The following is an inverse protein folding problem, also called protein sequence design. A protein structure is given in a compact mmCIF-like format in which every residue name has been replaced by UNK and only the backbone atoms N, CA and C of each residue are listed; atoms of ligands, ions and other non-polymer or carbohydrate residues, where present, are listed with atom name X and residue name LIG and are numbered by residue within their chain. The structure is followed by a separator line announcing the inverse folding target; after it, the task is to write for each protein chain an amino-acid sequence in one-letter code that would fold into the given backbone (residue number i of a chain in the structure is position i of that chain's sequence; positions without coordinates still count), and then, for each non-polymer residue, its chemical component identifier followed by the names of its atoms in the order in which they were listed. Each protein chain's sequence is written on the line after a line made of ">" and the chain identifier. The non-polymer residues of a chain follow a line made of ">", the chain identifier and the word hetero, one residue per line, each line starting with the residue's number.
data_IF_275974744479
#
_entry.id   IF_275974744479
#
_cell.length_a   1.000
_cell.length_b   1.000
_cell.length_c   1.000
_cell.angle_alpha   90.00
_cell.angle_beta   90.00
_cell.angle_gamma   90.00
#
_symmetry.space_group_name_H-M   'P 1'
#
loop_
_entity.id
_entity.type
_entity.pdbx_description
1 polymer ?
#
# COMPACT_ATOMS: atom_id res chain seq x y z
N UNK A 1 -10.37 22.08 -21.48
CA UNK A 1 -10.39 22.61 -19.67
C UNK A 1 -9.19 21.35 -19.26
N UNK A 2 -8.41 21.68 -17.98
CA UNK A 2 -7.21 20.79 -17.34
C UNK A 2 -8.68 20.35 -16.27
N UNK A 3 -8.24 19.34 -16.03
CA UNK A 3 -9.19 18.65 -14.92
C UNK A 3 -10.83 18.75 -15.14
N UNK A 4 -11.49 18.68 -16.27
CA UNK A 4 -12.66 18.74 -15.93
C UNK A 4 -13.86 17.77 -15.03
N UNK A 5 -14.35 19.27 -13.82
CA UNK A 5 -15.26 18.03 -13.06
C UNK A 5 -16.12 18.60 -12.29
N UNK A 6 -17.01 18.25 -11.36
CA UNK A 6 -18.08 18.70 -10.67
C UNK A 6 -17.37 18.60 -8.54
N UNK A 7 -17.28 19.70 -7.90
CA UNK A 7 -17.30 19.10 -6.69
C UNK A 7 -18.47 19.23 -6.14
N UNK A 8 -18.76 18.46 -4.86
CA UNK A 8 -20.23 18.45 -3.59
C UNK A 8 -19.47 18.21 -2.92
N UNK A 9 -20.15 18.96 -1.65
CA UNK A 9 -20.23 18.28 -0.56
C UNK A 9 -21.13 16.74 0.00
N UNK A 10 -20.57 16.00 0.81
CA UNK A 10 -21.06 15.16 1.29
C UNK A 10 -21.72 15.08 2.28
N UNK A 11 -21.91 16.05 3.29
CA UNK A 11 -22.80 16.63 4.39
C UNK A 11 -22.87 17.66 4.45
N UNK A 12 -24.16 18.80 4.21
CA UNK A 12 -24.64 19.33 3.81
C UNK A 12 -24.28 20.81 4.84
N UNK A 13 -23.83 20.21 6.35
CA UNK A 13 -24.48 20.77 7.36
C UNK A 13 -23.49 21.59 7.96
N UNK A 14 -21.99 21.92 7.34
CA UNK A 14 -20.78 22.74 8.03
C UNK A 14 -20.10 23.06 6.52
N UNK A 15 -19.37 24.29 7.49
CA UNK A 15 -18.29 24.46 6.50
C UNK A 15 -16.91 23.52 5.79
N UNK A 16 -16.79 22.25 6.74
CA UNK A 16 -16.09 21.41 7.27
C UNK A 16 -16.48 19.87 6.81
N UNK A 17 -17.46 19.80 6.28
CA UNK A 17 -18.40 19.28 4.87
C UNK A 17 -17.42 18.54 3.99
N UNK A 18 -17.27 17.23 4.18
CA UNK A 18 -16.40 16.26 4.04
C UNK A 18 -16.46 16.58 1.97
N UNK A 19 -15.30 16.50 0.85
CA UNK A 19 -15.92 16.86 -0.32
C UNK A 19 -15.58 15.56 -1.16
N UNK A 20 -15.97 15.71 -2.13
CA UNK A 20 -16.01 14.47 -3.31
C UNK A 20 -16.06 15.20 -4.41
N UNK A 21 -15.47 15.17 -5.39
CA UNK A 21 -14.61 15.35 -6.76
C UNK A 21 -15.40 14.18 -7.43
N UNK A 22 -15.67 14.57 -8.46
CA UNK A 22 -16.63 13.77 -9.85
C UNK A 22 -15.52 13.88 -11.01
N UNK A 23 -14.07 13.68 -11.41
CA UNK A 23 -13.40 14.06 -12.66
C UNK A 23 -14.50 13.42 -13.86
N UNK A 24 -14.31 14.45 -14.94
CA UNK A 24 -14.90 14.21 -16.53
C UNK A 24 -13.56 13.95 -17.05
N UNK A 25 -13.72 12.23 -17.90
CA UNK A 25 -12.35 12.20 -18.62
C UNK A 25 -11.77 13.39 -19.51
N UNK A 26 -10.89 13.41 -19.91
CA UNK A 26 -10.02 14.26 -20.36
C UNK A 26 -8.23 14.40 -20.01
N UNK A 27 -7.95 15.37 -20.46
CA UNK A 27 -6.08 15.77 -20.32
C UNK A 27 -6.52 16.14 -18.39
N UNK A 28 -5.40 15.67 -17.87
CA UNK A 28 -5.29 15.92 -16.02
C UNK A 28 -4.73 17.65 -15.89
N UNK A 29 -4.09 17.71 -17.23
CA UNK A 29 -2.94 19.23 -16.97
C UNK A 29 -2.04 18.94 -15.96
N UNK A 30 -1.36 19.61 -15.48
CA UNK A 30 -0.50 19.31 -14.64
C UNK A 30 -1.04 19.23 -12.64
N UNK A 31 -0.02 18.46 -11.58
CA UNK A 31 -0.25 18.62 -10.42
C UNK A 31 -1.00 19.87 -10.31
N UNK A 32 -0.42 21.35 -10.72
CA UNK A 32 -0.89 22.25 -9.71
C UNK A 32 -2.41 22.35 -9.89
N UNK A 33 -2.83 22.27 -11.35
CA UNK A 33 -4.19 21.94 -11.58
C UNK A 33 -5.54 21.54 -11.39
N UNK A 34 -4.76 20.42 -10.01
CA UNK A 34 -5.57 19.33 -9.49
C UNK A 34 -6.99 20.07 -8.49
N UNK A 35 -7.78 19.56 -8.42
CA UNK A 35 -8.88 20.86 -7.72
C UNK A 35 -9.00 20.21 -6.54
N UNK A 36 -8.59 19.58 -5.76
CA UNK A 36 -7.80 19.05 -4.48
C UNK A 36 -7.29 19.83 -3.86
N UNK A 37 -6.07 19.88 -4.88
CA UNK A 37 -5.01 21.11 -3.84
C UNK A 37 -5.18 21.84 -2.77
N UNK A 38 -6.21 22.27 -2.80
CA UNK A 38 -6.47 23.62 -1.86
C UNK A 38 -7.37 23.40 -0.72
N UNK A 39 -7.58 22.06 -0.61
CA UNK A 39 -8.79 21.53 0.59
C UNK A 39 -8.30 19.91 1.15
N UNK A 40 -8.20 19.96 2.72
CA UNK A 40 -7.61 19.55 3.59
C UNK A 40 -8.79 17.69 3.84
N UNK A 41 -10.00 18.21 3.73
CA UNK A 41 -11.10 17.20 3.82
C UNK A 41 -11.52 16.53 2.57
N UNK A 42 -10.69 16.55 1.86
CA UNK A 42 -11.46 15.30 0.56
C UNK A 42 -11.61 13.81 0.60
N UNK A 43 -12.71 13.31 0.60
CA UNK A 43 -13.05 12.71 1.49
C UNK A 43 -13.29 11.15 0.03
N UNK A 44 -13.39 11.59 -1.26
CA UNK A 44 -13.22 10.77 -2.53
C UNK A 44 -13.41 11.48 -3.28
N UNK A 45 -12.51 10.61 -4.36
CA UNK A 45 -12.44 11.49 -6.29
C UNK A 45 -13.22 10.24 -7.22
N UNK A 46 -14.03 10.53 -7.45
CA UNK A 46 -14.49 9.47 -8.40
C UNK A 46 -14.00 10.01 -9.87
N UNK A 47 -13.98 9.47 -11.12
CA UNK A 47 -13.52 9.16 -12.48
C UNK A 47 -14.56 8.53 -13.45
N UNK A 48 -15.42 9.85 -14.16
CA UNK A 48 -16.35 9.87 -15.15
C UNK A 48 -15.71 9.91 -16.64
N UNK A 49 -14.97 8.28 -17.22
CA UNK A 49 -14.26 8.34 -18.46
C UNK A 49 -12.58 7.99 -17.94
N UNK A 50 -12.15 8.37 -19.17
CA UNK A 50 -10.38 8.37 -18.71
C UNK A 50 -10.10 9.73 -18.60
N UNK A 51 -8.71 9.66 -17.43
CA UNK A 51 -8.09 11.20 -16.91
C UNK A 51 -6.60 10.88 -17.42
N UNK A 52 -6.42 11.47 -18.52
CA UNK A 52 -4.48 11.15 -19.25
C UNK A 52 -4.09 12.04 -18.19
N UNK A 53 -3.33 11.10 -17.30
CA UNK A 53 -2.02 11.70 -16.18
C UNK A 53 -0.87 12.28 -17.28
N UNK A 54 -0.12 13.13 -16.77
CA UNK A 54 0.74 14.38 -17.31
C UNK A 54 1.88 13.59 -17.15
N UNK A 55 3.26 13.71 -17.79
CA UNK A 55 4.46 13.29 -17.25
C UNK A 55 4.91 13.20 -16.08
N UNK A 56 4.65 14.22 -15.13
CA UNK A 56 4.58 14.88 -13.83
C UNK A 56 3.02 14.35 -12.64
N UNK A 57 3.20 13.64 -12.35
CA UNK A 57 2.52 12.72 -11.43
C UNK A 57 2.69 12.84 -10.21
N UNK A 58 3.96 13.21 -9.58
CA UNK A 58 4.44 13.50 -8.47
C UNK A 58 3.67 14.43 -7.45
N UNK A 59 3.29 13.96 -6.56
CA UNK A 59 2.80 14.49 -4.80
C UNK A 59 0.73 14.33 -5.34
N UNK A 60 0.30 13.83 -6.59
CA UNK A 60 -0.64 14.47 -7.11
C UNK A 60 -1.99 14.24 -6.10
N UNK A 61 -1.91 13.45 -5.16
CA UNK A 61 -2.89 13.02 -3.89
C UNK A 61 -2.16 12.81 -3.19
N UNK A 62 -1.06 13.58 -2.49
CA UNK A 62 -0.33 13.74 -1.18
C UNK A 62 -0.81 14.36 -0.31
N UNK A 63 -0.94 13.96 1.29
CA UNK A 63 -2.06 14.60 2.06
C UNK A 63 -3.20 14.70 2.40
N UNK A 64 -3.93 14.03 1.45
CA UNK A 64 -5.32 13.61 1.53
C UNK A 64 -5.77 13.05 2.71
N UNK A 65 -5.40 13.22 3.81
CA UNK A 65 -5.98 12.45 5.04
C UNK A 65 -7.13 11.84 5.27
N UNK A 66 -7.97 12.60 4.68
CA UNK A 66 -9.59 12.27 4.86
C UNK A 66 -10.11 11.10 3.51
N UNK A 67 -9.02 10.84 2.66
CA UNK A 67 -9.69 10.44 1.27
C UNK A 67 -9.90 8.76 1.95
N UNK A 68 -11.25 8.51 1.65
CA UNK A 68 -11.27 6.73 2.14
C UNK A 68 -11.60 6.03 0.50
N UNK A 69 -12.12 6.87 -0.78
CA UNK A 69 -11.97 5.95 -1.86
C UNK A 69 -11.32 6.96 -2.80
N UNK A 70 -11.11 6.45 -3.86
CA UNK A 70 -10.36 6.69 -5.01
C UNK A 70 -10.75 6.16 -6.22
N UNK A 71 -11.33 6.37 -7.19
CA UNK A 71 -11.22 5.61 -8.79
C UNK A 71 -9.74 5.55 -9.52
N UNK A 72 -9.00 4.67 -9.33
CA UNK A 72 -7.72 4.69 -9.82
C UNK A 72 -7.68 3.87 -11.38
N UNK A 73 -8.83 3.38 -11.41
CA UNK A 73 -8.81 2.38 -12.57
C UNK A 73 -8.86 3.73 -14.06
N UNK A 74 -9.57 4.18 -13.43
CA UNK A 74 -9.87 5.58 -15.05
C UNK A 74 -8.73 6.26 -15.03
N UNK A 75 -7.66 6.03 -14.34
CA UNK A 75 -6.31 7.03 -14.64
C UNK A 75 -5.63 6.20 -15.72
N UNK A 76 -5.32 6.90 -17.12
CA UNK A 76 -4.35 6.44 -18.23
C UNK A 76 -3.10 7.10 -17.88
N UNK A 77 -1.94 6.10 -17.43
CA UNK A 77 -0.56 6.58 -16.88
C UNK A 77 -0.03 6.34 -17.66
N UNK A 78 -0.04 5.97 -19.32
CA UNK A 78 1.17 5.71 -20.02
C UNK A 78 2.15 6.78 -20.08
N UNK A 79 1.68 7.73 -19.98
CA UNK A 79 2.40 8.96 -20.18
C UNK A 79 4.03 9.37 -19.09
N UNK A 80 2.90 8.93 -17.30
CA UNK A 80 3.56 9.32 -16.91
C UNK A 80 5.41 8.71 -16.12
N UNK A 81 6.56 9.98 -16.33
CA UNK A 81 7.70 9.31 -15.56
C UNK A 81 8.11 9.60 -14.11
N UNK A 82 6.96 10.10 -13.62
CA UNK A 82 7.32 10.12 -12.55
C UNK A 82 5.95 10.06 -10.90
N UNK A 83 5.88 9.38 -10.28
CA UNK A 83 5.15 8.83 -9.13
C UNK A 83 5.27 9.60 -7.77
N UNK A 84 6.62 10.11 -7.53
CA UNK A 84 6.92 10.51 -6.61
C UNK A 84 6.20 11.09 -5.59
N UNK A 85 6.16 10.81 -4.34
CA UNK A 85 5.45 10.77 -3.38
C UNK A 85 3.49 11.03 -3.90
N UNK A 86 3.76 10.26 -4.70
CA UNK A 86 1.66 10.11 -5.48
C UNK A 86 0.83 10.18 -3.94
N UNK A 87 0.80 9.01 -3.40
CA UNK A 87 0.02 9.12 -2.30
C UNK A 87 0.43 9.09 -1.04
N UNK A 88 1.63 9.85 -0.72
CA UNK A 88 2.41 10.18 0.76
C UNK A 88 1.31 10.78 1.42
N UNK A 89 1.37 10.45 2.70
CA UNK A 89 0.48 11.01 3.57
C UNK A 89 -0.69 10.84 3.58
N UNK A 90 -1.43 10.17 2.88
CA UNK A 90 -2.71 9.63 2.51
C UNK A 90 -3.23 8.52 3.04
N UNK A 91 -3.33 8.57 4.90
CA UNK A 91 -3.41 7.78 5.70
C UNK A 91 -4.79 7.15 5.77
N UNK A 92 -5.93 7.64 5.12
CA UNK A 92 -7.13 7.11 5.44
C UNK A 92 -7.39 5.85 4.52
N UNK A 93 -6.38 5.54 3.30
CA UNK A 93 -6.98 4.84 2.33
C UNK A 93 -6.73 3.70 2.93
N UNK A 94 -7.55 2.78 3.33
CA UNK A 94 -7.47 1.39 3.24
C UNK A 94 -6.86 0.14 2.09
N UNK A 95 -8.12 0.36 1.07
CA UNK A 95 -7.31 -0.34 -0.25
C UNK A 95 -7.36 0.47 -1.19
N UNK A 96 -6.21 0.28 -2.29
CA UNK A 96 -5.74 1.00 -3.42
C UNK A 96 -5.52 -0.08 -4.40
N UNK A 97 -6.36 0.04 -5.70
CA UNK A 97 -6.66 -0.66 -6.42
C UNK A 97 -5.69 0.18 -7.91
N UNK A 98 -4.56 -0.44 -8.16
CA UNK A 98 -3.50 -0.13 -9.08
C UNK A 98 -3.65 -0.85 -10.37
N UNK A 99 -4.61 -1.41 -10.55
CA UNK A 99 -4.55 -2.66 -11.56
C UNK A 99 -5.09 -1.98 -13.28
N UNK A 100 -3.91 -1.94 -14.17
CA UNK A 100 -4.00 -1.51 -15.67
C UNK A 100 -3.44 -0.15 -15.47
N UNK A 101 -2.32 0.34 -14.56
CA UNK A 101 -1.54 0.98 -14.49
C UNK A 101 -0.30 0.58 -15.47
N UNK A 102 0.17 1.82 -16.45
CA UNK A 102 1.36 1.63 -17.26
C UNK A 102 2.47 1.98 -16.57
N UNK A 103 3.43 1.25 -16.01
CA UNK A 103 4.33 2.15 -15.47
C UNK A 103 5.88 1.89 -16.34
N UNK A 104 5.68 1.91 -17.57
CA UNK A 104 6.94 1.37 -18.28
C UNK A 104 7.17 2.67 -18.74
N UNK A 105 7.14 3.61 -18.57
CA UNK A 105 7.80 5.36 -18.80
C UNK A 105 8.12 5.64 -17.39
N UNK A 106 7.75 4.68 -16.45
CA UNK A 106 7.88 5.72 -14.88
C UNK A 106 9.70 5.23 -14.88
N UNK A 107 10.32 6.64 -13.95
CA UNK A 107 11.92 6.41 -13.92
C UNK A 107 12.04 6.62 -12.22
N UNK A 108 11.10 7.26 -11.21
CA UNK A 108 11.32 7.47 -10.30
C UNK A 108 9.74 7.10 -9.24
N UNK A 109 9.85 6.70 -8.09
CA UNK A 109 8.47 6.01 -7.35
C UNK A 109 9.32 6.46 -5.94
N UNK A 110 9.70 7.18 -5.75
CA UNK A 110 9.97 7.68 -4.60
C UNK A 110 9.03 7.74 -3.53
N UNK A 111 9.23 7.39 -2.47
CA UNK A 111 8.08 7.62 -1.20
C UNK A 111 6.59 7.25 -1.67
N UNK A 112 6.27 7.23 -2.75
CA UNK A 112 4.53 6.69 -3.55
C UNK A 112 3.58 6.22 -2.37
N UNK A 113 3.95 5.24 -1.37
CA UNK A 113 3.12 5.28 -0.53
C UNK A 113 3.77 4.91 0.76
N UNK A 114 4.38 6.31 1.30
CA UNK A 114 4.82 6.97 2.13
C UNK A 114 3.74 7.02 3.29
N UNK A 115 4.07 6.53 4.41
CA UNK A 115 2.93 7.24 5.52
C UNK A 115 1.65 6.30 5.35
N UNK A 116 1.48 5.73 4.14
CA UNK A 116 -0.23 5.26 4.22
C UNK A 116 -0.62 4.34 5.22
N UNK A 117 -0.83 5.26 6.50
CA UNK A 117 -0.50 4.07 7.76
C UNK A 117 -1.97 2.88 7.79
N UNK A 118 -3.65 3.80 7.07
CA UNK A 118 -4.69 2.65 7.06
C UNK A 118 -4.38 1.88 5.63
N UNK A 119 -3.21 1.74 4.80
CA UNK A 119 -3.16 0.96 3.95
C UNK A 119 -3.18 -1.03 4.20
N UNK A 120 -3.81 -1.90 3.77
CA UNK A 120 -3.90 -3.07 4.23
C UNK A 120 -3.48 -4.46 3.32
N UNK A 121 -3.72 -3.64 1.96
CA UNK A 121 -3.33 -4.24 1.08
C UNK A 121 -2.60 -3.87 -0.15
N UNK A 122 -1.78 -3.77 -0.79
CA UNK A 122 -1.21 -3.61 -2.12
C UNK A 122 -0.55 -4.28 -3.19
N UNK A 123 -1.30 -4.22 -4.67
CA UNK A 123 -0.92 -4.57 -5.65
C UNK A 123 -0.41 -4.16 -6.28
N UNK A 124 1.17 -4.30 -6.40
CA UNK A 124 1.80 -3.63 -7.60
C UNK A 124 2.97 -4.41 -8.32
N UNK A 125 2.06 -5.54 -8.82
CA UNK A 125 2.51 -6.90 -8.98
C UNK A 125 2.72 -6.41 -10.60
N UNK A 126 1.36 -5.69 -11.48
CA UNK A 126 1.94 -5.15 -12.81
C UNK A 126 2.58 -4.32 -12.84
N UNK A 127 3.58 -3.96 -12.16
CA UNK A 127 4.69 -2.40 -12.17
C UNK A 127 6.07 -2.59 -12.80
N UNK A 128 6.25 -2.48 -13.48
CA UNK A 128 7.48 -2.64 -14.51
C UNK A 128 8.73 -1.28 -13.89
N UNK A 129 9.03 -2.04 -12.99
CA UNK A 129 10.17 -0.94 -12.50
C UNK A 129 11.91 -0.78 -13.02
N UNK A 130 11.98 -1.92 -14.01
CA UNK A 130 12.92 -2.05 -14.79
C UNK A 130 13.91 -0.73 -15.14
N UNK A 131 12.87 0.15 -15.41
CA UNK A 131 13.57 1.73 -15.78
C UNK A 131 13.38 2.23 -15.00
N UNK A 132 12.88 2.12 -13.17
CA UNK A 132 13.27 3.25 -12.55
C UNK A 132 14.82 2.89 -11.73
N UNK A 133 15.38 4.56 -12.04
CA UNK A 133 16.80 4.99 -11.58
C UNK A 133 16.45 5.60 -10.32
N UNK A 134 17.29 4.66 -8.86
CA UNK A 134 17.41 5.16 -7.87
C UNK A 134 18.76 6.47 -8.06
N UNK A 135 18.14 7.81 -7.71
CA UNK A 135 19.05 9.00 -8.20
C UNK A 135 19.57 9.70 -6.41
N UNK A 136 18.64 9.34 -5.67
CA UNK A 136 18.99 10.01 -4.12
C UNK A 136 19.58 8.74 -3.27
N UNK A 137 20.48 9.22 -2.69
CA UNK A 137 21.19 8.75 -1.18
C UNK A 137 20.73 8.63 0.17
N UNK A 138 19.81 8.98 0.37
CA UNK A 138 19.21 9.63 1.34
C UNK A 138 18.03 9.56 1.81
N UNK A 139 16.89 9.29 0.95
CA UNK A 139 15.50 9.20 0.90
C UNK A 139 14.47 8.37 0.69
N UNK A 140 15.11 6.75 0.58
CA UNK A 140 14.45 5.54 0.44
C UNK A 140 13.27 5.60 1.33
N UNK A 141 11.94 5.78 1.24
CA UNK A 141 10.59 4.55 1.79
C UNK A 141 9.43 5.02 1.26
N UNK A 142 9.97 3.94 0.20
CA UNK A 142 8.91 3.47 -1.01
C UNK A 142 7.57 2.88 0.30
N UNK A 143 7.93 2.58 0.90
CA UNK A 143 6.99 1.99 1.85
C UNK A 143 7.02 2.36 3.53
N UNK A 144 5.76 3.48 3.90
CA UNK A 144 6.03 3.53 5.91
C UNK A 144 4.72 3.47 5.60
N UNK A 145 4.02 1.71 5.47
CA UNK A 145 2.48 1.76 5.10
C UNK A 145 2.65 0.35 6.33
N UNK A 146 2.64 1.32 7.52
CA UNK A 146 2.77 0.35 8.93
C UNK A 146 1.58 -0.72 9.09
N UNK A 147 0.27 -0.60 8.36
CA UNK A 147 -0.82 -1.69 8.37
C UNK A 147 -0.94 -2.58 7.43
N UNK A 148 0.13 -2.94 6.37
CA UNK A 148 0.36 -3.59 5.52
C UNK A 148 0.10 -4.74 5.92
N UNK A 149 -0.94 -5.60 5.22
CA UNK A 149 -0.86 -7.26 5.62
C UNK A 149 -0.38 -8.13 4.80
N UNK A 150 -0.89 -7.55 3.22
CA UNK A 150 -0.59 -8.24 2.27
C UNK A 150 -0.15 -7.46 0.88
N UNK A 151 0.67 -8.08 0.37
CA UNK A 151 1.51 -7.10 -0.94
C UNK A 151 1.52 -8.35 -2.09
N UNK A 152 1.49 -7.92 -3.50
CA UNK A 152 1.52 -8.68 -4.61
C UNK A 152 2.52 -7.88 -5.32
N UNK A 153 3.61 -8.97 -5.61
CA UNK A 153 4.76 -8.53 -6.70
C UNK A 153 5.36 -9.06 -7.73
N UNK A 154 5.92 -8.45 -8.47
CA UNK A 154 6.13 -8.59 -10.40
C UNK A 154 7.32 -9.17 -10.42
N UNK A 155 7.70 -9.86 -11.75
CA UNK A 155 9.27 -10.68 -11.82
C UNK A 155 10.02 -8.79 -12.16
N UNK A 156 9.17 -7.35 -12.45
CA UNK A 156 9.89 -6.43 -12.13
C UNK A 156 9.46 -5.32 -11.46
N UNK A 157 9.28 -6.40 -10.29
CA UNK A 157 9.32 -4.97 -9.00
C UNK A 157 10.56 -5.17 -8.47
N UNK A 158 11.13 -4.18 -8.17
CA UNK A 158 12.43 -3.41 -7.42
C UNK A 158 12.34 -2.94 -5.93
N UNK A 159 12.25 -3.55 -4.75
CA UNK A 159 12.17 -3.80 -3.22
C UNK A 159 13.51 -2.95 -3.02
N UNK A 160 14.76 -3.40 -3.20
CA UNK A 160 16.03 -2.83 -2.88
C UNK A 160 17.06 -2.31 -3.69
N UNK A 161 17.81 -0.91 -3.76
CA UNK A 161 18.87 -1.24 -4.54
C UNK A 161 19.81 -0.61 -3.37
N UNK A 162 21.01 -1.11 -3.90
CA UNK A 162 22.50 -1.03 -4.15
C UNK A 162 23.33 0.67 -3.52
N UNK A 163 23.50 0.39 -2.19
CA UNK A 163 24.63 0.67 -1.33
C UNK A 163 24.48 0.48 0.16
N UNK A 164 25.31 -0.17 0.66
CA UNK A 164 25.38 -0.82 1.98
C UNK A 164 25.23 -0.14 3.59
N UNK A 165 24.98 1.27 3.17
CA UNK A 165 25.11 2.21 4.91
C UNK A 165 24.13 2.01 5.31
N UNK A 166 23.05 2.38 5.07
CA UNK A 166 22.01 2.03 5.53
C UNK A 166 20.40 1.51 5.48
N UNK A 167 21.03 0.15 5.87
CA UNK A 167 19.48 -0.84 5.66
C UNK A 167 18.38 0.19 5.54
N UNK A 168 17.40 -0.68 4.86
CA UNK A 168 16.04 -0.07 4.37
C UNK A 168 15.09 -0.05 5.74
N UNK A 169 14.42 0.45 6.31
CA UNK A 169 13.35 -0.36 7.41
C UNK A 169 12.21 -0.48 6.35
N UNK A 170 12.14 -1.69 5.64
CA UNK A 170 10.27 -1.81 5.59
C UNK A 170 9.40 -2.09 6.55
N UNK A 171 9.05 -1.23 7.26
CA UNK A 171 8.38 -1.01 8.15
C UNK A 171 7.14 -1.42 7.94
N UNK A 172 6.76 -2.28 6.97
CA UNK A 172 5.22 -3.15 6.80
C UNK A 172 5.04 -3.85 8.33
N UNK A 173 3.70 -3.66 8.98
CA UNK A 173 3.93 -4.32 10.03
C UNK A 173 4.64 -4.76 10.67
N UNK A 174 4.80 -3.67 11.75
CA UNK A 174 5.78 -4.25 13.26
C UNK A 174 5.16 -4.84 13.53
N UNK A 175 6.21 -6.09 14.63
CA UNK A 175 5.51 -6.97 14.86
C UNK A 175 4.99 -6.68 16.27
N UNK A 176 3.76 -7.44 16.68
CA UNK A 176 2.76 -6.88 17.47
C UNK A 176 2.55 -8.14 18.24
N UNK A 177 1.53 -8.10 19.31
CA UNK A 177 0.95 -9.13 19.82
C UNK A 177 0.32 -10.13 18.52
N UNK A 178 -0.31 -9.82 17.76
CA UNK A 178 -1.43 -10.76 16.53
C UNK A 178 -0.13 -11.00 15.04
N UNK A 179 1.01 -10.58 15.27
CA UNK A 179 2.07 -10.73 13.64
C UNK A 179 3.85 -10.61 14.35
N UNK A 180 3.75 -11.73 13.97
CA UNK A 180 5.10 -11.93 14.15
C UNK A 180 7.01 -10.78 13.84
N UNK A 181 6.00 -9.90 12.28
CA UNK A 181 6.72 -8.76 11.57
C UNK A 181 7.59 -10.17 10.30
N UNK A 182 7.25 -11.09 10.38
CA UNK A 182 7.77 -12.23 9.33
C UNK A 182 6.61 -11.97 8.28
N UNK A 183 7.25 -11.87 6.82
CA UNK A 183 6.49 -12.13 5.39
C UNK A 183 6.51 -13.49 5.12
N UNK A 184 5.78 -14.25 4.37
CA UNK A 184 5.43 -15.74 3.73
C UNK A 184 4.78 -15.42 2.61
N UNK A 185 5.59 -16.24 1.77
CA UNK A 185 5.14 -16.56 0.20
C UNK A 185 4.00 -17.39 0.53
N UNK A 186 3.17 -16.92 -0.13
CA UNK A 186 1.85 -17.53 -0.15
C UNK A 186 1.27 -17.95 -1.29
N UNK A 187 1.26 -17.36 -2.43
CA UNK A 187 1.26 -17.77 -3.48
C UNK A 187 2.11 -17.42 -4.45
N UNK A 188 2.37 -18.07 -5.77
CA UNK A 188 2.65 -17.80 -6.89
C UNK A 188 2.22 -16.58 -7.62
N UNK A 189 2.62 -15.90 -8.94
CA UNK A 189 1.83 -15.13 -10.08
C UNK A 189 0.53 -15.67 -10.35
N UNK A 190 0.55 -16.91 -10.55
CA UNK A 190 -0.51 -18.15 -11.03
C UNK A 190 -1.41 -18.26 -9.76
N UNK A 191 -1.16 -17.79 -8.83
CA UNK A 191 -2.65 -18.39 -8.00
C UNK A 191 -2.32 -19.83 -7.17
N UNK A 192 -1.04 -20.28 -7.42
CA UNK A 192 -0.54 -21.47 -6.97
C UNK A 192 0.04 -21.35 -5.75
N UNK A 193 0.16 -23.22 -4.59
CA UNK A 193 0.65 -22.90 -4.03
C UNK A 193 2.60 -22.80 -3.86
N UNK A 194 3.50 -22.34 -3.56
CA UNK A 194 4.65 -22.20 -4.29
C UNK A 194 5.27 -23.20 -3.74
N UNK A 195 6.56 -24.19 -4.40
CA UNK A 195 6.90 -25.33 -3.72
C UNK A 195 7.71 -25.10 -3.01
N UNK A 196 8.49 -23.72 -2.36
CA UNK A 196 9.03 -23.32 -1.51
C UNK A 196 8.78 -22.29 -0.89
N UNK A 197 8.14 -22.81 0.50
CA UNK A 197 7.74 -21.65 1.35
C UNK A 197 8.96 -20.69 1.96
N UNK A 198 9.02 -19.12 1.06
CA UNK A 198 9.55 -18.32 2.09
C UNK A 198 9.10 -17.56 3.17
N UNK A 199 10.20 -17.55 4.54
CA UNK A 199 9.71 -16.95 5.58
C UNK A 199 10.97 -15.75 5.67
N UNK A 200 10.37 -14.61 5.38
CA UNK A 200 11.44 -13.42 5.91
C UNK A 200 12.22 -13.94 7.65
N UNK A 201 13.28 -13.99 7.59
CA UNK A 201 14.01 -14.35 9.17
C UNK A 201 13.79 -13.35 9.91
N UNK A 202 13.54 -13.60 11.11
CA UNK A 202 12.64 -12.79 12.27
C UNK A 202 13.50 -11.23 12.29
N UNK A 203 12.82 -10.16 11.49
CA UNK A 203 13.33 -9.02 12.06
C UNK A 203 13.92 -8.46 10.41
N UNK A 204 14.25 -9.17 9.25
CA UNK A 204 14.62 -9.03 8.06
C UNK A 204 13.58 -8.62 7.46
N UNK A 205 13.86 -8.11 6.46
CA UNK A 205 13.04 -7.03 5.46
C UNK A 205 12.45 -7.78 4.43
N UNK A 206 11.46 -7.59 3.95
CA UNK A 206 10.73 -8.70 2.34
C UNK A 206 11.62 -7.88 1.27
N UNK A 207 12.43 -6.29 1.46
CA UNK A 207 13.28 -5.84 0.71
C UNK A 207 14.21 -6.86 0.41
N UNK A 208 15.02 -6.91 1.48
CA UNK A 208 16.31 -8.11 1.36
C UNK A 208 15.91 -9.11 1.17
N UNK A 209 15.24 -9.87 0.87
CA UNK A 209 14.83 -11.12 0.15
C UNK A 209 14.34 -11.14 -1.34
N UNK A 210 13.32 -10.01 -1.67
CA UNK A 210 13.10 -9.65 -2.74
C UNK A 210 13.99 -9.37 -4.08
N UNK A 211 14.37 -9.79 -4.86
CA UNK A 211 14.73 -9.66 -6.20
C UNK A 211 14.56 -9.54 -7.51
N UNK A 212 12.82 -9.83 -7.42
CA UNK A 212 11.96 -10.08 -8.56
C UNK A 212 12.20 -12.07 -8.53
N UNK A 213 12.92 -12.42 -8.17
CA UNK A 213 12.84 -13.88 -8.92
C UNK A 213 11.58 -14.65 -8.48
N UNK A 214 10.70 -14.37 -6.96
CA UNK A 214 9.85 -15.08 -6.70
C UNK A 214 8.87 -14.01 -7.01
N UNK A 215 7.92 -14.06 -8.17
CA UNK A 215 6.60 -13.30 -8.02
C UNK A 215 5.68 -13.61 -7.66
N UNK A 216 4.60 -13.09 -7.08
CA UNK A 216 3.40 -13.31 -6.44
C UNK A 216 3.07 -12.54 -4.66
N UNK A 217 2.24 -13.51 -4.11
CA UNK A 217 1.08 -12.99 -2.88
C UNK A 217 2.61 -13.13 -2.32
N UNK A 218 2.80 -11.91 -0.97
CA UNK A 218 2.96 -12.05 0.57
C UNK A 218 2.62 -11.28 1.53
N UNK A 219 1.92 -12.18 2.36
CA UNK A 219 1.40 -12.00 3.55
C UNK A 219 1.92 -12.18 5.12
N UNK A 220 1.36 -11.06 6.08
CA UNK A 220 2.22 -10.99 6.88
C UNK A 220 2.45 -11.80 8.00
N UNK A 221 2.87 -12.55 8.68
CA UNK A 221 2.68 -14.00 9.35
C UNK A 221 1.55 -13.17 10.45
N UNK A 222 0.69 -13.97 11.02
CA UNK A 222 0.19 -13.74 12.41
C UNK A 222 0.83 -14.74 12.72
N UNK A 223 0.80 -14.15 14.21
CA UNK A 223 1.44 -15.20 15.61
C UNK A 223 0.23 -15.87 15.80
N UNK A 224 0.21 -17.07 15.75
CA UNK A 224 -0.67 -17.99 16.10
C UNK A 224 -0.59 -17.46 17.77
N UNK A 225 -2.19 -17.68 18.47
CA UNK A 225 -2.06 -17.45 19.73
C UNK A 225 -1.87 -18.18 20.60
N UNK A 226 -1.10 -18.05 21.44
CA UNK A 226 -0.63 -18.72 22.62
C UNK A 226 -1.65 -20.31 23.12
N UNK A 227 -1.19 -21.02 23.27
CA UNK A 227 -2.26 -22.20 23.43
C UNK A 227 -3.04 -21.27 24.79
N UNK A 228 -4.07 -21.40 24.83
CA UNK A 228 -4.41 -21.49 25.96
C UNK A 228 -5.24 -22.86 26.65
N UNK A 229 -4.21 -22.55 28.18
CA UNK A 229 -4.88 -23.69 28.62
C UNK A 229 -6.18 -23.22 29.60
N UNK A 230 -7.19 -24.16 29.12
CA UNK A 230 -8.42 -24.35 29.92
C UNK A 230 -8.49 -25.58 31.02
N UNK A 231 -8.73 -24.66 32.36
CA UNK A 231 -8.20 -25.45 33.89
C UNK A 231 -9.90 -25.34 34.24
N UNK A 232 -10.03 -26.80 34.57
CA UNK A 232 -11.65 -27.26 35.24
C UNK A 232 -11.40 -27.04 36.72
N UNK A 233 -11.68 -26.15 37.55
CA UNK A 233 -11.14 -26.07 38.92
C UNK A 233 -12.82 -26.00 39.57
N UNK A 234 -12.98 -26.43 40.90
CA UNK A 234 -13.73 -26.13 41.34
C UNK A 234 -13.92 -24.45 42.15
N UNK A 235 -14.53 -24.85 43.49
CA UNK A 235 -15.27 -23.29 44.29
C UNK A 235 -13.64 -23.01 45.18
N UNK A 236 -13.00 -24.56 45.63
CA UNK A 236 -11.71 -24.27 46.24
C UNK A 236 -9.95 -24.43 45.56
N UNK A 237 -10.46 -24.01 44.46
CA UNK A 237 -9.82 -24.54 43.27
C UNK A 237 -8.68 -25.88 42.77
N UNK A 238 -9.81 -26.94 42.91
CA UNK A 238 -9.14 -28.34 43.11
C UNK A 238 -9.59 -28.77 40.96
N UNK A 239 -8.62 -29.48 40.70
CA UNK A 239 -8.99 -30.00 39.68
C UNK A 239 -9.72 -30.97 39.42
N UNK A 240 -11.11 -30.69 38.67
CA UNK A 240 -12.36 -31.64 38.40
C UNK A 240 -12.15 -32.17 36.99
N UNK A 241 -11.65 -31.90 36.47
CA UNK A 241 -11.49 -32.71 34.76
C UNK A 241 -9.72 -32.57 34.29
N UNK A 242 -8.56 -33.06 33.62
CA UNK A 242 -7.63 -32.91 33.34
C UNK A 242 -7.69 -31.39 31.85
N UNK A 243 -6.36 -30.78 32.35
CA UNK A 243 -6.52 -29.37 31.49
C UNK A 243 -6.43 -29.71 29.90
N UNK A 244 -7.75 -28.62 29.15
CA UNK A 244 -7.26 -28.86 27.96
C UNK A 244 -6.45 -27.51 27.13
N UNK A 245 -5.52 -27.84 26.53
CA UNK A 245 -4.31 -27.05 25.62
C UNK A 245 -5.60 -26.88 24.17
N UNK A 246 -5.72 -25.73 23.91
CA UNK A 246 -6.56 -24.78 23.12
C UNK A 246 -5.08 -24.76 22.04
N UNK A 247 -4.85 -25.02 21.11
CA UNK A 247 -3.84 -25.20 20.32
C UNK A 247 -5.00 -23.86 18.91
N UNK A 248 -3.74 -22.96 18.90
CA UNK A 248 -4.16 -21.99 17.78
C UNK A 248 -3.99 -22.01 16.73
#
# INVERSE_FOLDING_TARGET
>A
MLFNYQETKVNDQTELSALKFILRGGNAGTVGDAPWKKYTNVQSIVVEGTVVLQANAANLFQNLKSLTYIDTLSFDTSQVTTFDFLFSDSDSLEVLNLNGWDTSNVRSINRTFHNMTSLVELDISSWNMANVRNTSTNSWFIFEARNLRTIHLGVNTTLMLMSSSSRPVFQTGAPSVEYTGNWLYLKDQNGNDPEERVVTARGTLLSTFYDGSKPGTYILEKRVSQPVTVKFLDLEGDELALSVTIEG
#
